data_IF_508414330370
#
_entry.id   IF_508414330370
#
_cell.length_a   1.000
_cell.length_b   1.000
_cell.length_c   1.000
_cell.angle_alpha   90.00
_cell.angle_beta   90.00
_cell.angle_gamma   90.00
#
_symmetry.space_group_name_H-M   'P 1'
#
loop_
_entity.id
_entity.type
_entity.pdbx_description
1 polymer ?
#
# COMPACT_ATOMS: atom_id res chain seq x y z
N UNK A 1 -2.64 7.87 -11.61
CA UNK A 1 -3.34 6.45 -11.52
C UNK A 1 -3.79 6.12 -10.43
N UNK A 2 -5.24 5.80 -10.72
CA UNK A 2 -6.14 4.99 -10.19
C UNK A 2 -5.91 4.93 -8.72
N UNK A 3 -6.64 5.63 -7.68
CA UNK A 3 -6.30 5.37 -6.58
C UNK A 3 -6.69 3.75 -5.54
N UNK A 4 -7.85 3.05 -6.45
CA UNK A 4 -8.08 1.59 -6.65
C UNK A 4 -6.94 0.69 -6.91
N UNK A 5 -5.95 0.99 -8.13
CA UNK A 5 -4.80 0.15 -8.01
C UNK A 5 -3.64 0.82 -7.31
N UNK A 6 -3.68 1.68 -6.38
CA UNK A 6 -2.39 1.99 -5.83
C UNK A 6 -2.73 0.95 -4.43
N UNK A 7 -1.53 0.18 -3.94
CA UNK A 7 -1.59 -0.87 -2.73
C UNK A 7 -0.06 -0.12 -1.79
N UNK A 8 -0.60 0.18 -0.72
CA UNK A 8 0.75 0.30 0.02
C UNK A 8 1.11 -0.97 0.62
N UNK A 9 2.51 -1.16 0.64
CA UNK A 9 3.27 -2.30 1.18
C UNK A 9 4.17 -1.94 2.73
N UNK A 10 4.14 -2.33 3.76
CA UNK A 10 5.18 -2.47 4.21
C UNK A 10 5.17 -3.55 5.66
N UNK A 11 6.80 -4.41 5.43
CA UNK A 11 7.27 -5.30 5.97
C UNK A 11 6.60 -6.60 5.87
N UNK A 12 6.06 -6.71 4.08
CA UNK A 12 5.58 -7.65 3.39
C UNK A 12 3.74 -8.00 3.43
N UNK A 13 3.57 -6.74 4.05
CA UNK A 13 1.98 -6.74 4.50
C UNK A 13 1.25 -5.69 3.94
N UNK A 14 0.04 -5.65 3.39
CA UNK A 14 -0.77 -4.79 2.33
C UNK A 14 -1.07 -3.47 3.79
N UNK A 15 -1.28 -2.50 3.80
CA UNK A 15 -1.86 -1.51 4.49
C UNK A 15 -2.97 -1.48 4.31
N UNK A 16 -4.29 -1.57 5.05
CA UNK A 16 -5.47 -1.37 5.34
C UNK A 16 -6.04 0.12 5.68
N UNK A 17 -7.00 1.05 4.92
CA UNK A 17 -6.98 2.13 4.88
C UNK A 17 -7.84 2.57 6.32
N UNK A 18 -8.35 1.44 7.16
CA UNK A 18 -9.08 1.29 8.73
C UNK A 18 -7.85 1.14 9.85
N UNK A 19 -6.69 1.23 9.35
CA UNK A 19 -5.28 0.82 9.96
C UNK A 19 -4.61 2.07 9.73
N UNK A 20 -4.06 2.50 11.34
CA UNK A 20 -3.01 3.39 11.19
C UNK A 20 -1.78 3.16 11.47
N UNK A 21 -0.54 4.32 10.76
CA UNK A 21 0.65 3.58 10.56
C UNK A 21 1.18 3.40 11.84
N UNK A 22 0.64 3.12 13.02
CA UNK A 22 1.17 3.02 14.20
C UNK A 22 0.82 1.29 14.52
N UNK A 23 -0.54 1.04 14.02
CA UNK A 23 -0.81 -0.48 13.92
C UNK A 23 0.21 -1.30 13.15
N UNK A 24 0.87 -0.67 12.79
CA UNK A 24 1.98 -1.51 11.36
C UNK A 24 3.40 -1.30 12.52
N UNK A 25 3.67 -0.33 13.16
CA UNK A 25 4.88 0.01 13.75
C UNK A 25 5.68 0.57 12.78
N UNK A 26 5.03 1.78 11.92
CA UNK A 26 5.71 2.47 11.06
C UNK A 26 6.90 3.29 11.92
N UNK A 27 8.13 3.38 11.59
CA UNK A 27 8.77 4.85 12.42
C UNK A 27 9.68 5.41 11.37
N UNK A 28 10.12 6.83 11.82
CA UNK A 28 10.85 7.87 10.98
C UNK A 28 11.66 7.52 10.46
N UNK A 29 11.62 7.29 9.11
CA UNK A 29 12.90 6.45 8.23
C UNK A 29 12.07 5.35 7.76
N UNK A 30 11.32 4.65 7.89
CA UNK A 30 10.89 3.74 7.50
C UNK A 30 10.55 3.46 6.03
N UNK A 31 10.71 2.46 5.35
CA UNK A 31 10.38 2.49 3.72
C UNK A 31 8.94 1.89 3.09
N UNK A 32 8.31 2.63 2.43
CA UNK A 32 6.58 1.94 1.98
C UNK A 32 6.87 1.76 0.79
N UNK A 33 6.53 0.38 0.34
CA UNK A 33 6.40 0.11 -0.90
C UNK A 33 5.33 0.72 -1.88
N UNK A 34 5.12 1.02 -2.85
CA UNK A 34 4.04 1.32 -3.78
C UNK A 34 3.68 0.15 -4.46
N UNK A 35 3.01 -0.43 -4.62
CA UNK A 35 2.92 -1.29 -5.91
C UNK A 35 1.53 -1.01 -6.36
N UNK A 36 1.77 -1.30 -8.40
CA UNK A 36 0.19 -0.85 -8.59
C UNK A 36 -0.48 -2.19 -8.97
N UNK A 37 -1.47 -2.26 -8.41
CA UNK A 37 -1.81 -3.31 -8.99
C UNK A 37 -2.94 -3.35 -10.47
N UNK A 38 -2.33 -3.55 -11.37
CA UNK A 38 -2.74 -3.53 -12.79
C UNK A 38 -4.10 -4.17 -13.17
N UNK A 39 -5.37 -3.98 -13.41
CA UNK A 39 -6.36 -4.93 -13.55
C UNK A 39 -5.75 -5.14 -14.91
N UNK A 40 -6.05 -6.33 -15.77
CA UNK A 40 -6.13 -6.82 -17.19
C UNK A 40 -6.99 -5.84 -17.62
N UNK A 41 -7.09 -5.46 -18.97
CA UNK A 41 -7.04 -4.38 -19.85
C UNK A 41 -8.37 -4.28 -20.01
N UNK A 42 -9.24 -3.18 -19.97
CA UNK A 42 -10.72 -2.68 -20.65
C UNK A 42 -10.59 -3.00 -21.98
N UNK A 43 -10.55 -4.09 -22.79
CA UNK A 43 -10.88 -3.76 -24.63
C UNK A 43 -12.21 -3.78 -24.33
#
# INVERSE_FOLDING_TARGET
>A
IPPPQQRLIFGGKQMLDDKTVNDYNVTAGSVLHLVLALRGGFY
#
